data_IF_480851191997
#
_entry.id   IF_480851191997
#
_cell.length_a   1.000
_cell.length_b   1.000
_cell.length_c   1.000
_cell.angle_alpha   90.00
_cell.angle_beta   90.00
_cell.angle_gamma   90.00
#
_symmetry.space_group_name_H-M   'P 1'
#
loop_
_entity.id
_entity.type
_entity.pdbx_description
1 polymer ?
#
# COMPACT_ATOMS: atom_id res chain seq x y z
N UNK A 1 -25.41 42.35 -10.29
CA UNK A 1 -25.84 41.46 -8.84
C UNK A 1 -27.30 40.63 -9.20
N UNK A 2 -26.99 39.02 -9.01
CA UNK A 2 -28.15 38.36 -9.23
C UNK A 2 -28.99 38.18 -8.08
N UNK A 3 -30.16 38.51 -7.93
CA UNK A 3 -31.14 38.05 -6.55
C UNK A 3 -32.08 36.76 -7.09
N UNK A 4 -31.94 36.01 -6.27
CA UNK A 4 -32.79 34.90 -6.30
C UNK A 4 -33.61 34.84 -5.23
N UNK A 5 -35.30 34.43 -5.11
CA UNK A 5 -36.08 33.19 -3.94
C UNK A 5 -35.91 32.11 -4.18
N UNK A 6 -35.62 31.69 -3.16
CA UNK A 6 -35.70 30.21 -2.93
C UNK A 6 -36.73 29.71 -3.25
N UNK A 7 -38.02 30.16 -2.47
CA UNK A 7 -39.49 29.98 -2.41
C UNK A 7 -40.17 29.65 -4.05
N UNK A 8 -39.63 30.27 -4.99
CA UNK A 8 -40.24 30.79 -6.13
C UNK A 8 -39.36 30.05 -7.02
N UNK A 9 -38.25 28.84 -7.15
CA UNK A 9 -37.66 27.92 -7.77
C UNK A 9 -38.27 26.86 -7.79
N UNK A 10 -38.61 26.47 -8.71
CA UNK A 10 -39.25 24.79 -8.84
C UNK A 10 -39.47 23.91 -10.00
N UNK A 11 -37.94 24.31 -10.37
CA UNK A 11 -37.64 23.51 -11.67
C UNK A 11 -37.07 21.91 -10.83
N UNK A 12 -37.20 21.15 -11.22
CA UNK A 12 -37.01 19.92 -11.22
C UNK A 12 -35.55 19.21 -11.33
N UNK A 13 -34.76 17.86 -11.09
CA UNK A 13 -33.56 17.39 -11.79
C UNK A 13 -33.05 17.64 -13.01
N UNK A 14 -34.18 17.11 -14.25
CA UNK A 14 -34.24 17.34 -15.09
C UNK A 14 -34.39 18.68 -16.00
N UNK A 15 -34.34 19.68 -15.68
CA UNK A 15 -34.94 20.99 -16.08
C UNK A 15 -33.52 21.99 -15.57
N UNK A 16 -32.36 21.13 -14.83
CA UNK A 16 -31.84 22.02 -14.42
C UNK A 16 -30.77 21.99 -15.51
N UNK A 17 -30.84 23.62 -16.29
CA UNK A 17 -30.04 23.68 -17.51
C UNK A 17 -28.77 24.51 -17.42
N UNK A 18 -28.76 25.40 -16.05
CA UNK A 18 -28.13 26.41 -15.93
C UNK A 18 -27.02 26.11 -14.38
N UNK A 19 -25.88 26.52 -14.23
CA UNK A 19 -25.21 26.10 -13.21
C UNK A 19 -25.36 27.18 -11.94
N UNK A 20 -26.28 27.68 -12.56
CA UNK A 20 -26.79 28.79 -11.49
C UNK A 20 -28.06 27.71 -10.63
N UNK A 21 -28.91 27.15 -11.75
CA UNK A 21 -30.01 26.42 -11.50
C UNK A 21 -29.39 25.11 -10.38
N UNK A 22 -27.90 24.52 -10.61
CA UNK A 22 -27.52 23.04 -10.13
C UNK A 22 -27.19 24.37 -8.60
N UNK A 23 -27.03 25.37 -8.75
CA UNK A 23 -26.53 25.62 -7.11
C UNK A 23 -28.10 26.44 -6.55
N UNK A 24 -29.06 26.53 -6.75
CA UNK A 24 -30.01 26.91 -6.33
C UNK A 24 -30.86 25.31 -5.57
N UNK A 25 -31.02 24.68 -6.70
CA UNK A 25 -31.50 23.27 -6.60
C UNK A 25 -30.48 22.67 -5.10
N UNK A 26 -29.82 23.14 -5.61
CA UNK A 26 -28.05 22.32 -4.45
C UNK A 26 -28.77 23.24 -2.76
N UNK A 27 -29.02 23.83 -2.98
CA UNK A 27 -28.98 25.12 -1.67
C UNK A 27 -30.02 24.45 -0.93
N UNK A 28 -31.16 24.25 -1.60
CA UNK A 28 -33.08 24.11 -1.57
C UNK A 28 -32.43 22.41 -0.83
N UNK A 29 -32.48 21.24 -1.36
CA UNK A 29 -32.65 20.71 -1.53
C UNK A 29 -32.03 19.47 -0.99
N UNK A 30 -30.49 20.26 -0.59
CA UNK A 30 -29.43 19.05 0.05
C UNK A 30 -29.89 18.29 1.06
N UNK A 31 -30.84 19.32 2.33
CA UNK A 31 -31.19 18.29 3.20
C UNK A 31 -31.77 17.36 3.30
N UNK A 32 -32.69 17.17 1.86
CA UNK A 32 -33.18 15.91 1.71
C UNK A 32 -32.49 15.07 0.38
N UNK A 33 -31.64 15.08 0.25
CA UNK A 33 -30.50 14.26 -1.00
C UNK A 33 -30.01 13.42 -0.28
N UNK A 34 -30.61 11.84 -0.70
CA UNK A 34 -29.79 10.70 0.08
C UNK A 34 -28.57 10.57 -0.96
N UNK A 35 -28.35 10.53 -2.04
CA UNK A 35 -27.83 10.48 -3.10
C UNK A 35 -27.41 11.48 -4.02
N UNK A 36 -25.89 11.93 -4.38
CA UNK A 36 -25.64 13.20 -4.93
C UNK A 36 -26.09 12.90 -6.17
N UNK A 37 -27.18 13.50 -6.89
CA UNK A 37 -27.39 13.30 -8.59
C UNK A 37 -26.31 13.55 -9.67
N UNK A 38 -26.22 12.93 -10.87
CA UNK A 38 -25.35 13.12 -11.79
C UNK A 38 -24.98 14.02 -12.21
N UNK A 39 -26.25 15.04 -12.64
CA UNK A 39 -26.25 15.95 -13.01
C UNK A 39 -25.67 17.38 -12.24
N UNK A 40 -25.44 16.98 -10.76
CA UNK A 40 -25.08 17.81 -9.95
C UNK A 40 -23.15 17.46 -9.93
N UNK A 41 -23.11 16.56 -9.96
CA UNK A 41 -21.32 15.94 -9.86
C UNK A 41 -20.50 16.60 -11.27
N UNK A 42 -21.06 16.74 -12.33
CA UNK A 42 -20.72 17.73 -13.28
C UNK A 42 -20.01 18.91 -12.77
N UNK A 43 -20.24 19.63 -11.96
CA UNK A 43 -19.36 20.80 -11.32
C UNK A 43 -18.59 20.12 -10.14
N UNK A 44 -17.37 20.00 -10.28
CA UNK A 44 -16.41 19.53 -9.63
C UNK A 44 -16.58 20.64 -7.91
N UNK A 45 -16.96 21.84 -8.08
CA UNK A 45 -17.33 22.36 -6.62
C UNK A 45 -18.24 22.21 -5.92
N UNK A 46 -19.40 21.82 -6.61
CA UNK A 46 -20.44 21.58 -5.87
C UNK A 46 -20.62 19.97 -5.38
N UNK A 47 -19.99 19.27 -6.36
CA UNK A 47 -19.54 18.00 -5.78
C UNK A 47 -19.24 18.09 -4.47
N UNK A 48 -17.84 18.50 -4.06
CA UNK A 48 -17.36 19.19 -2.90
C UNK A 48 -17.90 19.57 -1.95
N UNK A 49 -19.44 20.84 -2.19
CA UNK A 49 -20.28 21.23 -1.39
C UNK A 49 -21.11 20.06 -1.23
N UNK A 50 -21.54 19.38 -1.86
CA UNK A 50 -22.41 18.30 -1.51
C UNK A 50 -21.67 17.19 -0.44
N UNK A 51 -20.82 16.79 -0.58
CA UNK A 51 -19.47 16.08 0.35
C UNK A 51 -19.81 16.84 1.66
N UNK A 52 -19.33 18.14 1.88
CA UNK A 52 -19.16 19.12 3.18
C UNK A 52 -20.86 18.79 3.81
N UNK A 53 -21.63 18.89 3.12
CA UNK A 53 -22.75 19.05 3.20
C UNK A 53 -23.30 17.61 4.24
N UNK A 54 -23.08 16.44 3.31
CA UNK A 54 -23.58 15.36 3.95
C UNK A 54 -22.79 14.85 5.02
N UNK A 55 -21.50 15.57 5.02
CA UNK A 55 -20.93 15.32 6.42
C UNK A 55 -21.30 16.01 7.57
N UNK A 56 -21.85 17.36 7.28
CA UNK A 56 -22.75 18.42 8.41
C UNK A 56 -23.67 17.96 8.88
N UNK A 57 -24.57 17.12 7.92
CA UNK A 57 -25.84 16.70 7.73
C UNK A 57 -25.84 15.77 8.76
N UNK A 58 -24.26 15.41 9.29
CA UNK A 58 -24.53 13.57 9.94
C UNK A 58 -24.80 13.76 11.82
N UNK A 59 -25.47 13.20 12.24
CA UNK A 59 -25.41 13.05 13.58
C UNK A 59 -24.44 12.26 14.71
N UNK A 60 -23.66 13.12 15.63
CA UNK A 60 -22.58 12.84 16.76
C UNK A 60 -22.33 11.05 16.31
N UNK A 61 -23.30 10.59 16.33
CA UNK A 61 -23.29 8.84 16.22
C UNK A 61 -23.01 8.52 14.68
N UNK A 62 -23.32 8.64 13.74
CA UNK A 62 -22.65 8.37 12.16
C UNK A 62 -21.36 8.81 11.97
N UNK A 63 -20.57 9.84 12.47
CA UNK A 63 -19.55 10.71 12.77
C UNK A 63 -18.82 9.89 12.88
N UNK A 64 -19.13 9.94 14.38
CA UNK A 64 -18.05 7.76 15.15
C UNK A 64 -18.26 6.88 14.45
N UNK A 65 -19.05 6.40 13.84
CA UNK A 65 -19.17 5.20 13.24
C UNK A 65 -18.25 5.23 11.78
N UNK A 66 -18.30 6.36 11.22
CA UNK A 66 -17.08 6.47 10.34
C UNK A 66 -15.98 6.97 10.50
N UNK A 67 -15.49 7.72 11.69
CA UNK A 67 -14.29 7.95 12.56
C UNK A 67 -13.71 6.43 12.45
N UNK A 68 -14.59 5.17 13.15
CA UNK A 68 -14.64 4.17 13.64
C UNK A 68 -13.60 3.40 12.61
N UNK A 69 -14.87 3.54 11.07
CA UNK A 69 -14.30 2.45 10.06
C UNK A 69 -13.02 3.25 9.55
N UNK A 70 -12.84 4.53 9.21
CA UNK A 70 -11.62 4.90 8.45
C UNK A 70 -10.28 4.70 9.72
N UNK A 71 -10.36 4.58 10.72
CA UNK A 71 -9.15 4.30 11.57
C UNK A 71 -8.86 2.80 11.72
N UNK A 72 -9.90 2.08 11.32
CA UNK A 72 -9.47 0.27 11.00
C UNK A 72 -8.92 0.57 9.55
N UNK A 73 -9.58 0.93 8.82
CA UNK A 73 -8.65 0.87 7.31
C UNK A 73 -7.25 1.43 7.20
N UNK A 74 -7.22 2.56 7.74
CA UNK A 74 -5.80 3.00 8.09
C UNK A 74 -4.87 1.80 9.15
N UNK A 75 -5.32 1.41 10.16
CA UNK A 75 -4.80 0.53 10.83
C UNK A 75 -4.07 -0.91 10.21
N UNK A 76 -5.48 -1.48 9.41
CA UNK A 76 -4.99 -2.38 8.17
C UNK A 76 -4.21 -1.79 7.15
N UNK A 77 -4.07 -0.76 6.89
CA UNK A 77 -3.17 -0.02 5.62
C UNK A 77 -1.91 0.10 6.35
N UNK A 78 -1.53 0.73 7.85
CA UNK A 78 -0.32 0.25 8.57
C UNK A 78 0.32 -1.03 8.61
N UNK A 79 -0.86 -2.23 9.17
CA UNK A 79 -0.29 -3.53 9.78
C UNK A 79 0.76 -3.67 8.23
N UNK A 80 -0.16 -4.11 6.91
CA UNK A 80 0.34 -4.35 5.89
C UNK A 80 1.57 -3.68 5.23
N UNK A 81 2.07 -2.54 5.40
CA UNK A 81 2.95 -1.76 4.89
C UNK A 81 4.19 -1.78 6.02
N UNK A 82 3.91 -2.54 7.17
CA UNK A 82 5.24 -2.86 8.28
C UNK A 82 5.30 -4.37 7.96
N UNK A 83 4.53 -5.02 7.28
CA UNK A 83 4.55 -6.67 7.50
C UNK A 83 5.51 -6.62 6.01
N UNK A 84 5.28 -6.20 4.70
CA UNK A 84 6.08 -6.20 3.80
C UNK A 84 7.42 -5.38 3.84
N UNK A 85 7.44 -4.82 5.30
CA UNK A 85 8.54 -3.85 5.15
C UNK A 85 9.66 -4.78 5.73
N UNK A 86 9.11 -5.23 6.93
CA UNK A 86 9.67 -6.61 7.89
C UNK A 86 10.71 -8.10 6.76
N UNK A 87 9.24 -8.57 6.02
CA UNK A 87 9.22 -9.22 5.50
C UNK A 87 10.47 -9.35 4.03
N UNK A 88 10.92 -7.88 3.99
CA UNK A 88 11.48 -7.51 3.11
C UNK A 88 13.19 -7.58 3.30
N UNK A 89 12.92 -7.35 4.60
CA UNK A 89 14.36 -6.86 5.52
C UNK A 89 14.82 -8.17 5.96
N UNK A 90 13.99 -8.80 6.78
CA UNK A 90 14.25 -10.39 6.97
C UNK A 90 14.81 -11.32 6.22
N UNK A 91 13.95 -10.97 4.81
CA UNK A 91 14.40 -12.17 3.50
C UNK A 91 16.19 -11.63 2.71
N UNK A 92 16.29 -10.14 2.90
CA UNK A 92 17.66 -9.74 2.86
C UNK A 92 18.69 -9.91 3.57
N UNK A 93 18.52 -10.26 4.87
CA UNK A 93 19.27 -10.58 5.26
C UNK A 93 19.38 -12.76 5.98
N UNK A 94 18.37 -13.03 5.62
CA UNK A 94 18.73 -14.24 5.31
C UNK A 94 19.63 -14.62 4.36
N UNK A 95 19.09 -14.19 2.78
CA UNK A 95 19.77 -14.40 1.50
C UNK A 95 21.37 -13.89 1.76
N UNK A 96 21.72 -12.96 2.57
CA UNK A 96 22.83 -12.04 2.63
C UNK A 96 23.68 -13.47 3.58
N UNK A 97 23.32 -13.85 4.37
CA UNK A 97 24.01 -14.97 5.40
C UNK A 97 24.16 -16.22 4.51
N UNK A 98 23.18 -16.63 4.05
CA UNK A 98 23.00 -17.71 2.88
C UNK A 98 23.62 -17.73 2.14
N UNK A 99 24.04 -17.04 1.34
CA UNK A 99 24.59 -16.62 -0.10
C UNK A 99 26.45 -15.85 0.90
N UNK A 100 26.68 -15.66 2.29
CA UNK A 100 28.03 -15.59 2.54
C UNK A 100 28.35 -17.11 3.11
N UNK A 101 27.56 -17.61 3.57
CA UNK A 101 28.54 -19.22 3.76
C UNK A 101 28.12 -19.88 2.53
N UNK A 102 27.64 -20.40 1.63
CA UNK A 102 27.47 -20.72 0.44
C UNK A 102 28.94 -20.32 -0.26
N UNK A 103 29.06 -18.92 -0.61
CA UNK A 103 30.59 -18.41 -1.15
C UNK A 103 31.46 -18.90 -0.34
N UNK A 104 31.61 -19.05 0.83
CA UNK A 104 32.80 -18.97 1.69
C UNK A 104 32.74 -20.57 1.59
N UNK A 105 31.79 -21.58 1.77
CA UNK A 105 31.98 -23.10 0.99
C UNK A 105 32.43 -23.27 -0.09
N UNK A 106 31.85 -22.96 -1.28
CA UNK A 106 32.44 -22.59 -2.57
C UNK A 106 33.77 -22.61 -2.73
N UNK A 107 34.16 -21.18 -2.24
CA UNK A 107 35.65 -20.94 -2.25
C UNK A 107 36.88 -22.19 -1.32
N UNK A 108 35.95 -22.58 -0.56
CA UNK A 108 36.93 -23.27 0.29
C UNK A 108 36.83 -24.82 -0.50
N UNK A 109 36.05 -25.26 -1.47
CA UNK A 109 35.73 -26.35 -2.29
C UNK A 109 36.29 -25.79 -3.35
N UNK A 110 36.83 -25.10 -3.88
CA UNK A 110 37.86 -24.68 -5.12
C UNK A 110 39.25 -24.58 -4.63
N UNK A 111 39.55 -23.99 -3.96
CA UNK A 111 40.86 -24.20 -2.81
C UNK A 111 41.22 -25.48 -2.92
N UNK A 112 40.35 -26.39 -2.32
CA UNK A 112 40.51 -27.76 -1.90
C UNK A 112 40.53 -28.37 -3.16
N UNK A 113 40.44 -28.10 -4.10
CA UNK A 113 40.47 -28.77 -5.40
C UNK A 113 41.88 -28.41 -6.47
N UNK A 114 41.92 -27.32 -6.67
CA UNK A 114 43.04 -26.83 -6.38
C UNK A 114 44.44 -27.14 -6.02
N UNK A 115 44.29 -27.55 -4.84
CA UNK A 115 45.63 -27.77 -3.97
C UNK A 115 45.48 -29.27 -4.25
N UNK A 116 44.75 -30.01 -4.24
CA UNK A 116 44.38 -32.00 -4.58
C UNK A 116 45.49 -31.87 -6.30
N UNK A 117 44.57 -30.67 -7.16
CA UNK A 117 45.24 -31.22 -8.36
C UNK A 117 46.67 -30.79 -8.08
N UNK A 118 47.20 -29.97 -7.75
CA UNK A 118 49.07 -29.36 -7.45
C UNK A 118 49.58 -30.85 -6.68
N UNK A 119 48.75 -32.16 -5.92
CA UNK A 119 49.47 -33.26 -5.30
C UNK A 119 49.82 -32.84 -3.72
N UNK A 120 49.05 -31.76 -3.56
CA UNK A 120 49.25 -31.64 -2.23
C UNK A 120 48.69 -32.78 -0.90
N UNK A 121 49.16 -33.33 0.12
CA UNK A 121 48.80 -34.32 0.63
C UNK A 121 47.28 -33.93 1.15
N UNK A 122 46.36 -34.62 1.24
CA UNK A 122 45.17 -34.17 1.62
C UNK A 122 44.98 -34.07 3.18
N UNK A 123 46.16 -34.14 3.92
CA UNK A 123 46.06 -33.76 5.54
C UNK A 123 46.66 -32.59 6.11
N UNK A 124 47.10 -32.11 4.87
CA UNK A 124 47.65 -30.47 5.04
C UNK A 124 46.20 -29.81 3.78
N UNK A 125 45.89 -30.41 2.47
CA UNK A 125 44.50 -29.79 2.57
C UNK A 125 43.35 -29.63 3.71
N UNK A 126 43.34 -30.81 4.23
CA UNK A 126 42.12 -30.59 5.12
C UNK A 126 42.40 -29.41 6.38
N UNK A 127 43.91 -29.48 6.80
CA UNK A 127 44.55 -28.33 7.73
C UNK A 127 44.05 -26.66 7.04
N UNK A 128 44.32 -26.77 5.99
CA UNK A 128 44.23 -25.05 5.34
C UNK A 128 42.77 -24.73 5.28
N UNK A 129 42.23 -26.01 4.42
CA UNK A 129 40.67 -25.48 4.22
C UNK A 129 39.70 -25.61 4.74
N UNK A 130 40.02 -26.49 6.10
CA UNK A 130 39.06 -26.83 7.33
C UNK A 130 37.80 -28.14 6.97
N UNK A 131 38.05 -28.52 5.55
CA UNK A 131 37.08 -29.57 5.09
C UNK A 131 37.72 -30.95 5.62
N UNK A 132 36.89 -31.79 5.93
CA UNK A 132 37.30 -33.17 6.28
C UNK A 132 37.74 -33.84 4.79
N UNK A 133 38.56 -34.88 5.07
CA UNK A 133 39.27 -35.73 4.04
C UNK A 133 38.00 -36.35 3.72
N UNK A 134 37.03 -36.81 3.60
CA UNK A 134 35.93 -37.35 3.39
C UNK A 134 35.57 -36.33 2.03
N UNK A 135 35.37 -34.72 2.55
CA UNK A 135 34.41 -34.11 1.38
C UNK A 135 35.61 -33.52 0.31
N UNK A 136 36.85 -33.56 0.52
CA UNK A 136 38.39 -33.51 0.06
C UNK A 136 38.14 -34.73 -1.10
N UNK A 137 38.33 -35.82 -0.69
CA UNK A 137 38.19 -36.91 -1.97
C UNK A 137 37.12 -36.94 -2.65
N UNK A 138 36.09 -36.12 -2.52
CA UNK A 138 34.89 -36.12 -3.29
C UNK A 138 34.57 -35.17 -4.51
N UNK A 139 35.36 -34.23 -3.77
CA UNK A 139 35.71 -33.51 -4.73
C UNK A 139 36.76 -33.55 -6.18
N UNK A 140 36.26 -33.80 -7.16
CA UNK A 140 37.03 -34.39 -8.46
C UNK A 140 37.86 -33.13 -8.89
#
# INVERSE_FOLDING_TARGET
LVFVELPKFTKQLEELESVIDKWIFFIKEAPNLEIIPDKLREIPQLEQALTIANQAGLSVSEVEKLRKQEMALEDARRAWSFAKREGREEGREQGRLEGREEGRLEEKQQIAKQMKAAGLPLNDIAQYTGLTIDEINQLS
#
